data_IF_363321208564
#
_entry.id   IF_363321208564
#
_cell.length_a   1.000
_cell.length_b   1.000
_cell.length_c   1.000
_cell.angle_alpha   90.00
_cell.angle_beta   90.00
_cell.angle_gamma   90.00
#
_symmetry.space_group_name_H-M   'P 1'
#
loop_
_entity.id
_entity.type
_entity.pdbx_description
1 polymer ?
#
# COMPACT_ATOMS: atom_id res chain seq x y z
N UNK A 1 -12.02 4.74 -32.90
CA UNK A 1 -11.79 4.38 -31.30
C UNK A 1 -12.79 3.58 -30.95
N UNK A 2 -11.20 2.49 -31.00
CA UNK A 2 -11.53 1.02 -30.30
C UNK A 2 -11.92 0.59 -28.72
N UNK A 3 -13.08 0.99 -28.58
CA UNK A 3 -13.95 0.90 -27.66
C UNK A 3 -13.32 -0.95 -26.79
N UNK A 4 -11.80 -1.51 -26.14
CA UNK A 4 -11.53 -2.45 -25.52
C UNK A 4 -12.75 -2.77 -24.82
N UNK A 5 -13.67 -3.54 -24.97
CA UNK A 5 -14.96 -4.17 -24.31
C UNK A 5 -14.09 -4.87 -23.08
N UNK A 6 -14.08 -4.83 -22.16
CA UNK A 6 -13.19 -4.59 -21.33
C UNK A 6 -13.89 -6.12 -20.27
N UNK A 7 -13.52 -7.15 -20.51
CA UNK A 7 -13.72 -8.53 -19.75
C UNK A 7 -14.04 -8.11 -18.41
N UNK A 8 -15.05 -8.21 -17.71
CA UNK A 8 -15.18 -8.15 -16.02
C UNK A 8 -14.70 -9.07 -15.37
N UNK A 9 -15.08 -10.18 -16.31
CA UNK A 9 -14.75 -11.50 -15.38
C UNK A 9 -13.25 -12.12 -15.15
N UNK A 10 -12.16 -11.69 -16.56
CA UNK A 10 -11.19 -11.28 -16.40
C UNK A 10 -9.99 -10.41 -15.63
N UNK A 11 -10.75 -9.23 -15.39
CA UNK A 11 -10.45 -7.71 -14.49
C UNK A 11 -10.89 -8.33 -13.05
N UNK A 12 -11.62 -8.97 -13.12
CA UNK A 12 -11.85 -9.62 -11.27
C UNK A 12 -10.97 -10.81 -11.32
N UNK A 13 -10.39 -11.63 -12.25
CA UNK A 13 -9.67 -12.53 -11.78
C UNK A 13 -8.08 -12.00 -11.61
N UNK A 14 -7.88 -10.93 -12.31
CA UNK A 14 -6.31 -10.38 -12.20
C UNK A 14 -6.61 -9.62 -11.24
N UNK A 15 -7.41 -8.95 -10.60
CA UNK A 15 -7.79 -8.15 -9.22
C UNK A 15 -7.34 -9.24 -8.24
N UNK A 16 -7.87 -10.42 -8.03
CA UNK A 16 -7.99 -11.56 -6.92
C UNK A 16 -6.46 -11.72 -7.08
N UNK A 17 -5.48 -12.36 -8.18
CA UNK A 17 -4.21 -12.58 -8.57
C UNK A 17 -3.38 -11.45 -7.57
N UNK A 18 -3.55 -10.07 -7.88
CA UNK A 18 -2.94 -9.34 -7.63
C UNK A 18 -3.27 -8.96 -6.09
N UNK A 19 -4.27 -9.32 -5.44
CA UNK A 19 -4.92 -9.48 -4.36
C UNK A 19 -3.85 -10.29 -3.42
N UNK A 20 -3.85 -11.44 -3.81
CA UNK A 20 -2.88 -12.17 -3.38
C UNK A 20 -1.76 -12.19 -3.54
N UNK A 21 -0.93 -11.37 -4.46
CA UNK A 21 0.58 -10.96 -4.72
C UNK A 21 0.84 -9.53 -3.29
N UNK A 22 -0.32 -8.99 -3.46
CA UNK A 22 -0.19 -7.99 -2.65
C UNK A 22 -0.19 -8.27 -1.14
N UNK A 23 -0.72 -9.73 -0.66
CA UNK A 23 -1.12 -10.51 0.93
C UNK A 23 0.51 -11.22 0.97
N UNK A 24 1.04 -11.64 0.26
CA UNK A 24 2.19 -12.33 -0.17
C UNK A 24 3.31 -11.12 0.72
N UNK A 25 3.27 -10.34 -0.57
CA UNK A 25 4.03 -9.12 -0.10
C UNK A 25 4.14 -8.17 1.78
N UNK A 26 2.57 -7.99 2.03
CA UNK A 26 2.54 -7.76 3.21
C UNK A 26 2.99 -8.51 4.62
N UNK A 27 2.62 -10.36 4.20
CA UNK A 27 2.97 -11.33 4.96
C UNK A 27 4.70 -11.12 4.73
N UNK A 28 4.90 -11.11 3.61
CA UNK A 28 6.72 -11.16 3.89
C UNK A 28 7.56 -9.63 5.10
N UNK A 29 6.58 -8.53 4.33
CA UNK A 29 7.41 -7.95 5.12
C UNK A 29 6.97 -7.61 6.72
N UNK A 30 5.77 -7.65 7.09
CA UNK A 30 5.36 -8.14 8.59
C UNK A 30 6.39 -9.18 9.57
N UNK A 31 6.38 -10.16 8.85
CA UNK A 31 7.38 -11.10 9.44
C UNK A 31 8.95 -10.77 8.89
N UNK A 32 9.78 -10.04 8.63
CA UNK A 32 10.72 -8.96 8.73
C UNK A 32 10.77 -7.74 9.73
N UNK A 33 9.59 -7.29 9.68
CA UNK A 33 9.40 -6.42 10.98
C UNK A 33 9.41 -6.37 12.04
N UNK A 34 8.71 -7.85 12.56
CA UNK A 34 8.38 -8.93 13.74
C UNK A 34 9.88 -9.34 14.01
N UNK A 35 11.00 -9.93 13.00
CA UNK A 35 11.91 -10.17 13.23
C UNK A 35 12.84 -9.59 13.89
N UNK A 36 12.87 -8.13 13.29
CA UNK A 36 13.96 -7.35 13.86
C UNK A 36 13.40 -6.85 15.68
N UNK A 37 12.03 -6.42 15.44
CA UNK A 37 11.59 -6.47 16.75
C UNK A 37 11.81 -7.07 17.94
N UNK A 38 11.78 -8.61 17.40
CA UNK A 38 11.83 -9.92 18.29
C UNK A 38 13.65 -9.73 18.96
N UNK A 39 14.27 -9.09 18.00
CA UNK A 39 15.46 -9.59 17.97
C UNK A 39 16.34 -8.08 18.59
N UNK A 40 15.44 -7.02 19.67
CA UNK A 40 15.83 -5.97 19.79
C UNK A 40 16.19 -4.70 18.61
N UNK A 41 16.25 -5.43 17.41
CA UNK A 41 16.78 -4.34 16.46
C UNK A 41 15.92 -3.56 15.74
N UNK A 42 15.51 -2.72 16.95
CA UNK A 42 14.24 -1.97 16.91
C UNK A 42 14.69 -0.51 15.43
N UNK A 43 15.76 -0.46 15.32
CA UNK A 43 16.18 1.14 14.89
C UNK A 43 16.30 0.10 12.96
N UNK A 44 16.03 -1.11 12.97
CA UNK A 44 16.17 -1.43 11.83
C UNK A 44 14.78 -1.69 11.75
N UNK A 45 13.69 -2.04 12.31
CA UNK A 45 12.26 -2.51 12.03
C UNK A 45 11.70 -0.99 11.79
N UNK A 46 12.16 0.10 12.35
CA UNK A 46 12.03 1.69 12.20
C UNK A 46 12.52 1.77 10.51
N UNK A 47 13.26 1.68 10.48
CA UNK A 47 13.90 1.66 9.01
C UNK A 47 13.53 1.62 8.03
N UNK A 48 13.54 0.05 8.09
CA UNK A 48 12.51 -0.36 7.31
C UNK A 48 11.55 -0.34 6.97
N UNK A 49 10.58 -0.15 7.70
CA UNK A 49 9.47 0.22 7.53
C UNK A 49 9.01 1.64 6.53
N UNK A 50 10.04 2.57 7.18
CA UNK A 50 10.57 3.99 6.93
C UNK A 50 10.47 3.50 5.19
N UNK A 51 11.52 3.36 4.88
CA UNK A 51 12.10 2.77 3.43
C UNK A 51 11.17 1.97 2.13
N UNK A 52 9.77 1.01 3.22
CA UNK A 52 9.38 0.50 1.97
C UNK A 52 8.00 1.66 1.59
N UNK A 53 7.76 2.34 3.11
CA UNK A 53 6.70 3.88 2.70
C UNK A 53 6.88 4.78 1.51
N UNK A 54 8.61 4.83 1.70
CA UNK A 54 9.63 5.89 1.14
C UNK A 54 9.17 5.51 -0.69
N UNK A 55 9.66 4.20 -0.63
CA UNK A 55 9.37 3.20 -1.92
C UNK A 55 7.93 3.35 -2.47
N UNK A 56 7.07 3.21 -1.85
CA UNK A 56 5.58 2.78 -2.39
C UNK A 56 5.25 4.89 -2.64
N UNK A 57 5.69 5.76 -2.21
CA UNK A 57 5.58 7.12 -2.08
C UNK A 57 6.34 7.25 -3.54
N UNK A 58 7.60 7.17 -3.96
CA UNK A 58 8.47 7.34 -4.90
C UNK A 58 8.09 7.02 -6.54
N UNK A 59 7.40 5.21 -6.11
CA UNK A 59 6.50 4.75 -6.91
C UNK A 59 5.32 5.17 -7.87
N UNK A 60 4.67 5.90 -6.08
CA UNK A 60 3.59 6.38 -6.78
C UNK A 60 3.50 7.93 -7.49
N UNK A 61 4.38 8.49 -7.31
CA UNK A 61 5.09 9.58 -7.96
C UNK A 61 5.37 9.58 -9.05
N UNK A 62 6.18 8.64 -9.34
CA UNK A 62 6.68 8.55 -10.68
C UNK A 62 5.56 7.79 -11.45
N UNK A 63 4.99 7.48 -11.50
CA UNK A 63 3.83 7.23 -11.89
C UNK A 63 3.06 8.17 -12.48
N UNK A 64 2.17 9.21 -11.38
CA UNK A 64 1.58 10.29 -11.52
C UNK A 64 2.53 11.16 -12.18
N UNK A 65 3.65 11.41 -12.46
CA UNK A 65 4.94 12.05 -13.33
C UNK A 65 5.12 11.65 -14.88
N UNK A 66 5.09 10.37 -14.65
CA UNK A 66 5.83 9.83 -16.10
C UNK A 66 4.13 9.33 -17.05
N UNK A 67 3.38 8.61 -16.20
CA UNK A 67 1.84 8.31 -16.75
C UNK A 67 1.56 7.10 -16.72
N UNK A 68 2.94 6.16 -16.82
CA UNK A 68 3.67 4.69 -16.77
C UNK A 68 3.26 3.57 -15.47
N UNK A 69 2.50 2.87 -15.48
CA UNK A 69 2.10 1.99 -14.49
C UNK A 69 3.57 1.22 -14.27
N UNK A 70 4.14 1.25 -13.42
CA UNK A 70 4.98 -0.03 -12.47
C UNK A 70 4.34 -1.35 -12.56
N UNK A 71 4.66 -2.23 -12.38
CA UNK A 71 4.67 -3.69 -11.54
C UNK A 71 4.93 -4.97 -12.77
N UNK A 72 4.39 -5.91 -12.23
CA UNK A 72 3.81 -7.18 -13.26
C UNK A 72 2.72 -6.42 -14.42
N UNK A 73 2.74 -7.65 -15.58
CA UNK A 73 1.79 -7.44 -16.18
C UNK A 73 0.45 -7.51 -16.10
N UNK A 74 0.21 -8.38 -14.68
CA UNK A 74 -1.26 -7.95 -13.98
C UNK A 74 -1.26 -6.79 -13.22
N UNK A 75 -0.62 -6.10 -12.74
CA UNK A 75 -1.04 -4.82 -12.06
C UNK A 75 -1.24 -3.70 -12.92
N UNK A 76 -0.56 -4.25 -14.46
CA UNK A 76 -0.30 -2.30 -15.21
C UNK A 76 -1.82 -2.43 -15.75
N UNK A 77 -2.30 -3.55 -16.11
CA UNK A 77 -3.17 -4.58 -16.54
C UNK A 77 -4.47 -3.83 -16.07
N UNK A 78 -4.21 -4.29 -14.32
CA UNK A 78 -5.47 -3.60 -13.58
C UNK A 78 -5.30 -2.20 -13.74
N UNK A 79 -4.43 -1.74 -13.59
CA UNK A 79 -4.26 -0.33 -13.19
C UNK A 79 -4.93 1.02 -14.21
N UNK A 80 -4.54 0.42 -15.54
CA UNK A 80 -5.07 0.84 -16.98
C UNK A 80 -6.65 0.73 -16.95
N UNK A 81 -6.95 -0.42 -16.61
CA UNK A 81 -8.42 -0.18 -16.31
C UNK A 81 -8.68 0.54 -15.36
N UNK A 82 -8.70 0.61 -14.06
CA UNK A 82 -9.02 1.73 -13.00
C UNK A 82 -8.75 2.71 -13.38
N UNK A 83 -8.04 3.24 -14.30
CA UNK A 83 -8.13 4.60 -14.22
C UNK A 83 -8.60 4.82 -15.79
N UNK A 84 -8.84 3.87 -16.50
CA UNK A 84 -10.41 4.40 -17.61
C UNK A 84 -11.58 4.11 -16.90
N UNK A 85 -11.78 3.64 -16.11
CA UNK A 85 -12.88 3.13 -15.42
C UNK A 85 -13.42 4.32 -14.56
N UNK A 86 -12.32 5.22 -13.88
CA UNK A 86 -12.31 6.00 -12.91
C UNK A 86 -12.49 7.76 -13.66
N UNK A 87 -11.76 7.29 -14.65
CA UNK A 87 -11.56 8.79 -15.60
C UNK A 87 -10.25 9.54 -14.71
N UNK A 88 -9.23 10.15 -15.65
CA UNK A 88 -7.91 10.50 -15.94
C UNK A 88 -8.13 11.15 -14.68
N UNK A 89 -9.05 12.26 -14.46
CA UNK A 89 -8.62 13.58 -13.10
C UNK A 89 -9.24 12.99 -12.05
N UNK A 90 -10.24 11.89 -12.21
CA UNK A 90 -10.26 11.49 -10.48
C UNK A 90 -9.22 10.69 -10.14
N UNK A 91 -8.82 9.61 -10.77
CA UNK A 91 -7.75 8.51 -10.84
C UNK A 91 -6.36 9.15 -10.09
N UNK A 92 -6.37 10.50 -10.98
CA UNK A 92 -5.01 11.60 -10.12
C UNK A 92 -5.22 12.10 -8.93
N UNK A 93 -6.80 12.71 -8.63
CA UNK A 93 -6.52 13.33 -7.42
C UNK A 93 -6.55 12.14 -6.21
N UNK A 94 -7.04 10.78 -6.86
CA UNK A 94 -7.00 10.30 -5.34
C UNK A 94 -5.70 9.50 -5.41
N UNK A 95 -4.79 9.53 -6.48
CA UNK A 95 -3.04 8.80 -6.11
C UNK A 95 -2.71 10.29 -5.16
N UNK A 96 -2.94 10.97 -5.77
CA UNK A 96 -2.17 12.46 -5.19
C UNK A 96 -2.61 12.70 -3.92
N UNK A 97 -3.94 12.20 -3.32
CA UNK A 97 -4.57 11.82 -1.90
C UNK A 97 -3.93 10.49 -1.20
N UNK A 98 -3.36 9.76 -1.41
CA UNK A 98 -3.18 8.69 -1.33
C UNK A 98 -1.32 9.05 -0.99
N UNK A 99 -0.55 9.74 -1.86
CA UNK A 99 0.51 10.24 -1.63
C UNK A 99 0.92 10.86 -0.51
N UNK A 100 0.25 12.14 -0.42
CA UNK A 100 -0.15 12.91 0.43
C UNK A 100 -0.56 12.30 2.20
N UNK A 101 -1.29 11.97 2.11
CA UNK A 101 -1.87 11.20 3.59
C UNK A 101 -0.41 10.24 3.71
N UNK A 102 -0.01 9.25 3.07
CA UNK A 102 1.23 8.16 3.46
C UNK A 102 1.93 9.63 3.47
N UNK A 103 2.68 10.00 3.03
CA UNK A 103 3.94 11.46 3.44
C UNK A 103 3.70 11.68 4.26
N UNK A 104 2.63 12.81 5.27
CA UNK A 104 1.64 13.49 6.26
C UNK A 104 1.89 12.61 7.62
N UNK A 105 1.36 10.87 6.89
CA UNK A 105 1.76 10.37 8.40
C UNK A 105 3.02 9.76 8.32
N UNK A 106 4.13 9.56 7.16
CA UNK A 106 5.56 9.00 7.64
C UNK A 106 6.22 10.34 8.11
N UNK A 107 6.25 11.22 7.57
CA UNK A 107 6.39 12.74 8.47
C UNK A 107 6.39 12.83 9.82
N UNK A 108 4.73 12.58 10.00
CA UNK A 108 4.65 12.58 11.35
C UNK A 108 5.12 11.55 12.27
N UNK A 109 4.83 10.25 12.50
CA UNK A 109 5.48 9.06 12.55
C UNK A 109 7.27 9.70 13.41
N UNK A 110 8.11 10.41 11.86
CA UNK A 110 9.26 10.41 11.80
C UNK A 110 9.87 11.35 12.79
N UNK A 111 8.97 12.69 13.06
CA UNK A 111 8.90 13.97 14.33
C UNK A 111 8.62 12.95 15.44
N UNK A 112 7.48 12.78 15.44
CA UNK A 112 7.44 11.71 17.25
C UNK A 112 8.79 10.73 17.56
N UNK A 113 9.25 10.53 16.25
CA UNK A 113 10.19 9.24 16.76
C UNK A 113 11.56 10.52 17.10
N UNK A 114 11.68 11.41 16.42
CA UNK A 114 12.89 12.37 16.55
C UNK A 114 12.87 12.78 18.33
N UNK A 115 11.74 13.71 18.56
CA UNK A 115 10.99 14.35 19.59
C UNK A 115 11.31 13.69 20.92
N UNK A 116 10.67 12.12 20.93
CA UNK A 116 10.65 11.56 21.85
C UNK A 116 12.20 10.87 22.12
N UNK A 117 12.97 10.73 23.34
CA UNK A 117 13.72 10.10 23.83
C UNK A 117 13.68 8.61 23.79
N UNK A 118 13.61 7.58 22.64
CA UNK A 118 13.21 6.30 22.67
C UNK A 118 13.75 5.39 23.40
N UNK A 119 14.64 5.71 24.27
CA UNK A 119 15.18 5.16 25.36
C UNK A 119 14.43 4.88 26.87
N UNK A 120 13.52 5.69 26.88
CA UNK A 120 12.24 5.55 28.11
C UNK A 120 11.42 4.81 27.36
N UNK A 121 11.01 4.48 26.25
CA UNK A 121 9.90 4.00 25.74
C UNK A 121 10.17 2.33 25.57
N UNK A 122 9.95 1.84 26.73
CA UNK A 122 9.48 0.68 27.31
C UNK A 122 8.45 0.20 26.19
N UNK A 123 8.54 -0.32 24.96
CA UNK A 123 7.21 -0.54 24.65
C UNK A 123 6.64 -1.98 25.81
N UNK A 124 6.26 -1.98 26.45
CA UNK A 124 5.97 -3.24 27.06
C UNK A 124 4.50 -3.47 26.68
N UNK A 125 3.82 -3.19 25.85
CA UNK A 125 2.60 -3.68 25.26
C UNK A 125 3.20 -4.46 24.28
N UNK A 126 2.22 -6.01 24.64
CA UNK A 126 2.62 -6.79 22.93
C UNK A 126 1.51 -6.62 22.05
N UNK A 127 1.30 -5.47 22.06
CA UNK A 127 0.16 -4.83 21.14
C UNK A 127 0.54 -4.22 19.84
N UNK A 128 2.18 -4.69 19.52
CA UNK A 128 2.60 -4.27 18.00
C UNK A 128 1.90 -4.43 17.05
N UNK A 129 1.39 -6.27 16.78
CA UNK A 129 0.95 -6.58 15.72
C UNK A 129 -0.69 -5.59 15.20
N UNK A 130 -1.47 -5.05 16.35
CA UNK A 130 -2.22 -4.70 16.11
C UNK A 130 -2.61 -3.57 14.60
N UNK A 131 -1.72 -2.91 14.98
CA UNK A 131 -1.68 -1.63 14.13
C UNK A 131 -1.70 -2.12 12.39
N UNK A 132 -0.59 -2.65 12.67
CA UNK A 132 -0.86 -3.91 11.19
C UNK A 132 -1.96 -4.73 10.69
N UNK A 133 -2.52 -5.33 11.41
CA UNK A 133 -3.24 -6.49 11.49
C UNK A 133 -4.62 -5.53 10.69
N UNK A 134 -4.57 -4.41 11.17
CA UNK A 134 -5.90 -3.37 11.38
C UNK A 134 -6.05 -2.62 9.89
N UNK A 135 -4.52 -2.18 9.30
CA UNK A 135 -4.40 -1.63 8.49
C UNK A 135 -4.28 -3.03 7.03
N UNK A 136 -4.16 -3.90 7.30
CA UNK A 136 -3.55 -5.10 6.76
C UNK A 136 -5.41 -5.74 5.99
N UNK A 137 -6.57 -5.68 7.56
CA UNK A 137 -7.50 -6.01 7.07
C UNK A 137 -7.98 -5.23 6.38
N UNK A 138 -8.07 -3.48 6.91
CA UNK A 138 -9.27 -2.63 6.52
C UNK A 138 -8.56 -2.93 4.84
N UNK A 139 -7.59 -2.73 4.08
CA UNK A 139 -6.93 -3.42 2.52
C UNK A 139 -7.21 -4.12 1.98
N UNK A 140 -7.77 -5.50 2.43
CA UNK A 140 -8.24 -6.39 1.74
C UNK A 140 -9.77 -6.61 2.06
N UNK A 141 -10.28 -5.59 2.79
CA UNK A 141 -11.62 -5.38 2.86
C UNK A 141 -12.19 -4.72 1.57
N UNK A 142 -11.31 -3.71 1.77
CA UNK A 142 -11.52 -2.57 0.53
C UNK A 142 -11.47 -2.83 -0.55
N UNK A 143 -10.56 -4.16 -1.32
CA UNK A 143 -10.23 -4.44 -2.61
C UNK A 143 -11.46 -5.32 -2.49
N UNK A 144 -11.87 -5.71 -1.60
CA UNK A 144 -12.68 -7.38 -2.13
C UNK A 144 -14.79 -5.90 -2.09
N UNK A 145 -14.45 -5.05 -2.00
CA UNK A 145 -16.26 -4.23 -2.17
C UNK A 145 -15.56 -3.54 -3.19
N UNK A 146 -14.45 -3.56 -3.47
CA UNK A 146 -14.35 -2.65 -5.23
C UNK A 146 -14.56 -3.57 -6.10
N UNK A 147 -13.86 -4.68 -6.39
CA UNK A 147 -14.08 -5.78 -6.88
C UNK A 147 -15.64 -5.98 -7.25
N UNK A 148 -16.41 -6.56 -5.86
CA UNK A 148 -17.74 -6.91 -5.67
C UNK A 148 -18.63 -5.36 -6.47
N UNK A 149 -18.32 -4.15 -6.21
CA UNK A 149 -18.97 -3.35 -7.33
C UNK A 149 -18.69 -3.30 -8.33
N UNK A 150 -17.83 -4.15 -9.28
CA UNK A 150 -17.85 -4.02 -10.96
C UNK A 150 -18.71 -4.79 -10.94
N UNK A 151 -19.93 -5.61 -10.42
CA UNK A 151 -20.96 -6.24 -11.28
C UNK A 151 -22.18 -5.45 -11.22
N UNK A 152 -22.39 -4.12 -10.84
CA UNK A 152 -23.19 -2.99 -10.97
C UNK A 152 -22.71 -1.99 -11.82
#
# INVERSE_FOLDING_TARGET
MYTEEWDIQEIKHLKKKKLVQDNIYMLLLFVILVYFTDSGKHALTIGTFFVFIWIMVALTLYTLKTGRSIGTKTSKRVQKFDRNRLGEKRWKRNKIIEVVIVSVVGVGIAVLLFVTDFNSLTLDFPSYPFPFLGAWLGFNIGELVRMSNLHR
#
